data_IF_037126962562
#
_entry.id   IF_037126962562
#
_cell.length_a   1.000
_cell.length_b   1.000
_cell.length_c   1.000
_cell.angle_alpha   90.00
_cell.angle_beta   90.00
_cell.angle_gamma   90.00
#
_symmetry.space_group_name_H-M   'P 1'
#
loop_
_entity.id
_entity.type
_entity.pdbx_description
1 polymer ?
#
# COMPACT_ATOMS: atom_id res chain seq x y z
N UNK A 1 -70.18 3.07 22.96
CA UNK A 1 -68.91 2.67 23.57
C UNK A 1 -67.85 3.43 22.53
N UNK A 2 -66.91 4.73 23.21
CA UNK A 2 -66.68 5.12 22.80
C UNK A 2 -65.32 5.19 22.22
N UNK A 3 -64.52 5.57 21.04
CA UNK A 3 -63.25 5.00 20.85
C UNK A 3 -61.99 6.36 21.43
N UNK A 4 -61.12 5.97 22.12
CA UNK A 4 -60.25 6.92 22.77
C UNK A 4 -59.19 7.56 21.05
N UNK A 5 -58.93 8.49 21.27
CA UNK A 5 -58.12 8.89 20.10
C UNK A 5 -56.58 9.16 21.11
N UNK A 6 -55.91 8.71 19.82
CA UNK A 6 -54.26 9.19 19.72
C UNK A 6 -53.72 10.38 19.72
N UNK A 7 -52.75 10.93 19.99
CA UNK A 7 -52.48 12.21 19.80
C UNK A 7 -52.05 12.73 18.67
N UNK A 8 -52.76 13.74 18.87
CA UNK A 8 -51.63 15.31 17.57
C UNK A 8 -51.19 16.25 18.35
N UNK A 9 -49.97 16.48 17.70
CA UNK A 9 -49.89 18.49 18.04
C UNK A 9 -48.01 18.17 18.76
N UNK A 10 -47.65 18.74 17.68
CA UNK A 10 -46.83 19.94 17.91
C UNK A 10 -45.31 19.86 16.67
N UNK A 11 -45.74 20.31 15.56
CA UNK A 11 -45.29 21.38 14.52
C UNK A 11 -45.21 22.54 15.39
N UNK A 12 -44.02 23.44 14.85
CA UNK A 12 -44.01 25.27 15.00
C UNK A 12 -43.59 25.19 16.57
N UNK A 13 -42.41 25.29 17.33
CA UNK A 13 -41.92 26.38 17.44
C UNK A 13 -40.30 26.53 18.10
N UNK A 14 -39.49 26.86 17.49
CA UNK A 14 -38.39 27.29 18.06
C UNK A 14 -37.48 27.78 16.54
N UNK A 15 -37.49 28.82 15.87
CA UNK A 15 -36.78 30.10 15.54
C UNK A 15 -37.00 31.36 16.95
N UNK A 16 -35.71 30.99 17.32
CA UNK A 16 -35.14 32.03 17.91
C UNK A 16 -34.74 31.75 19.12
N UNK A 17 -32.90 31.15 18.79
CA UNK A 17 -31.91 30.99 19.40
C UNK A 17 -30.97 30.71 18.71
N UNK A 18 -30.78 31.77 17.89
CA UNK A 18 -29.52 32.07 16.87
C UNK A 18 -29.36 33.75 17.48
N UNK A 19 -28.25 34.13 18.65
CA UNK A 19 -28.09 35.65 19.12
C UNK A 19 -27.87 35.48 20.62
N UNK A 20 -26.44 34.83 21.19
CA UNK A 20 -26.06 35.64 22.33
C UNK A 20 -24.98 34.45 22.66
N UNK A 21 -23.95 34.07 21.92
CA UNK A 21 -22.61 33.75 22.74
C UNK A 21 -21.07 33.73 21.95
N UNK A 22 -21.39 34.94 20.78
CA UNK A 22 -19.95 35.39 20.68
C UNK A 22 -19.70 37.01 21.21
N UNK A 23 -19.47 37.35 22.47
CA UNK A 23 -19.33 37.87 23.20
C UNK A 23 -18.65 37.90 24.30
N UNK A 24 -17.36 36.51 24.39
CA UNK A 24 -16.64 36.99 25.79
C UNK A 24 -14.91 35.68 25.36
N UNK A 25 -14.51 36.14 24.83
CA UNK A 25 -12.73 36.04 25.10
C UNK A 25 -12.52 36.54 23.64
N UNK A 26 -12.14 38.14 23.93
CA UNK A 26 -10.70 38.99 23.53
C UNK A 26 -10.72 39.77 24.09
N UNK A 27 -9.73 39.80 25.30
CA UNK A 27 -9.43 40.52 26.37
C UNK A 27 -8.04 39.61 26.66
N UNK A 28 -6.67 39.71 26.19
CA UNK A 28 -5.45 39.71 26.49
C UNK A 28 -5.04 39.36 25.57
N UNK A 29 -4.27 40.06 25.28
CA UNK A 29 -2.56 40.64 24.22
C UNK A 29 -2.81 41.61 23.37
N UNK A 30 -3.19 42.86 24.13
CA UNK A 30 -2.87 44.10 23.61
C UNK A 30 -2.05 45.11 24.49
N UNK A 31 -0.93 44.91 24.72
CA UNK A 31 -0.21 45.89 25.98
C UNK A 31 1.12 45.57 25.94
N UNK A 32 2.14 45.50 24.62
CA UNK A 32 3.35 46.24 24.95
C UNK A 32 3.53 47.04 23.41
N UNK A 33 3.66 47.90 23.16
CA UNK A 33 4.03 48.97 22.11
C UNK A 33 3.43 50.33 21.95
N UNK A 34 4.04 51.33 22.59
CA UNK A 34 4.35 52.47 22.00
C UNK A 34 5.45 53.42 23.14
N UNK A 35 6.45 53.97 22.35
CA UNK A 35 6.84 55.65 21.96
C UNK A 35 8.23 55.35 22.64
N UNK A 36 9.74 55.34 21.65
CA UNK A 36 10.25 56.43 21.53
C UNK A 36 10.44 57.61 22.63
N UNK A 37 11.71 57.95 23.44
CA UNK A 37 12.20 58.71 23.81
C UNK A 37 13.36 59.03 23.98
N UNK A 38 14.00 59.66 23.34
CA UNK A 38 16.04 59.89 22.83
C UNK A 38 16.55 59.55 24.61
N UNK A 39 17.89 58.88 24.06
CA UNK A 39 18.58 59.57 25.31
C UNK A 39 20.04 59.45 24.46
N UNK A 40 20.24 60.90 24.21
CA UNK A 40 22.20 61.13 23.72
C UNK A 40 22.79 60.68 24.65
N UNK A 41 23.55 59.65 24.30
CA UNK A 41 24.63 59.08 25.22
C UNK A 41 25.99 59.65 24.32
N UNK A 42 26.61 60.79 24.91
CA UNK A 42 27.96 61.54 24.27
C UNK A 42 28.93 60.57 24.32
N UNK A 43 29.22 60.17 22.58
CA UNK A 43 30.84 59.45 22.48
C UNK A 43 32.16 60.29 22.83
N UNK A 44 32.73 60.00 23.80
CA UNK A 44 34.24 60.28 23.92
C UNK A 44 35.06 60.13 22.92
N UNK A 45 36.16 60.53 22.65
CA UNK A 45 36.97 60.52 21.63
C UNK A 45 38.30 59.40 21.78
N UNK A 46 37.61 58.44 20.67
CA UNK A 46 39.10 57.37 20.78
C UNK A 46 40.33 57.61 21.00
N UNK A 47 40.88 57.20 21.82
CA UNK A 47 42.51 56.66 21.68
C UNK A 47 42.79 56.37 21.12
N UNK A 48 44.55 56.38 20.93
CA UNK A 48 44.98 55.62 19.53
C UNK A 48 45.27 54.12 19.97
N UNK A 49 44.40 53.20 18.78
CA UNK A 49 44.51 51.59 18.98
C UNK A 49 45.98 51.18 18.81
N UNK A 50 46.44 50.37 20.11
CA UNK A 50 47.76 49.56 19.84
C UNK A 50 47.30 48.42 19.52
N UNK A 51 47.71 48.28 17.79
CA UNK A 51 48.11 47.07 17.50
C UNK A 51 48.78 45.59 18.24
N UNK A 52 48.05 45.29 18.49
CA UNK A 52 48.61 43.55 19.19
C UNK A 52 48.85 42.69 17.63
N UNK A 53 49.81 41.82 17.73
CA UNK A 53 50.09 41.46 16.56
C UNK A 53 49.26 40.16 16.72
N UNK A 54 48.63 39.49 15.49
CA UNK A 54 47.29 38.26 14.75
C UNK A 54 48.38 37.30 15.14
N UNK A 55 48.07 36.71 16.03
CA UNK A 55 48.12 34.86 16.38
C UNK A 55 48.40 34.30 15.43
N UNK A 56 48.70 33.55 14.91
CA UNK A 56 49.12 32.29 14.13
C UNK A 56 48.08 31.27 14.20
N UNK A 57 47.07 31.43 13.04
CA UNK A 57 46.23 30.26 13.00
C UNK A 57 46.77 28.92 12.99
N UNK A 58 46.37 28.10 14.51
CA UNK A 58 47.03 26.46 14.13
C UNK A 58 46.56 25.71 12.89
N UNK A 59 47.21 24.83 12.14
CA UNK A 59 46.44 23.92 11.32
C UNK A 59 45.48 23.29 11.60
N UNK A 60 44.32 23.25 11.40
CA UNK A 60 43.43 22.17 11.96
C UNK A 60 44.05 20.75 11.90
N UNK A 61 44.39 19.77 12.54
CA UNK A 61 44.53 18.72 12.44
C UNK A 61 43.15 17.57 11.73
N UNK A 62 43.66 17.28 10.56
CA UNK A 62 42.65 16.49 9.50
C UNK A 62 41.87 15.62 10.16
N UNK A 63 40.54 15.64 10.63
CA UNK A 63 39.41 14.73 11.38
C UNK A 63 39.36 13.54 10.69
N UNK A 64 40.02 12.39 11.39
CA UNK A 64 39.64 11.01 11.15
C UNK A 64 37.81 11.08 10.10
N UNK A 65 38.33 10.44 8.36
CA UNK A 65 37.16 10.20 7.59
C UNK A 65 36.53 9.12 8.15
N UNK A 66 34.98 8.90 8.82
CA UNK A 66 33.92 8.14 9.15
C UNK A 66 34.48 7.35 8.29
N UNK A 67 35.14 5.93 9.09
CA UNK A 67 35.22 4.77 8.62
C UNK A 67 33.68 4.38 7.48
N UNK A 68 34.23 4.81 6.57
CA UNK A 68 32.57 4.06 5.25
C UNK A 68 32.66 2.89 5.76
N UNK A 69 31.04 2.38 5.49
CA UNK A 69 30.42 1.34 5.52
C UNK A 69 31.03 -0.02 4.52
N UNK A 70 31.39 -0.75 5.60
CA UNK A 70 31.79 -2.47 4.84
C UNK A 70 30.76 -2.63 3.30
N UNK A 71 31.82 -3.22 2.93
CA UNK A 71 30.73 -4.34 1.74
C UNK A 71 29.44 -4.79 2.12
N UNK A 72 29.26 -5.47 2.73
CA UNK A 72 28.44 -6.35 3.78
C UNK A 72 27.79 -5.84 4.21
N UNK A 73 27.56 -4.58 5.00
CA UNK A 73 26.37 -4.12 5.36
C UNK A 73 25.79 -3.08 3.87
N UNK A 74 26.44 -2.62 3.36
CA UNK A 74 25.89 -1.91 1.98
C UNK A 74 25.16 -2.75 0.97
N UNK A 75 25.66 -4.66 1.14
CA UNK A 75 24.45 -5.22 0.60
C UNK A 75 23.84 -5.70 1.19
N UNK A 76 24.02 -6.00 2.15
CA UNK A 76 22.29 -5.87 3.16
C UNK A 76 21.55 -4.67 3.54
N UNK A 77 22.19 -3.30 3.22
CA UNK A 77 20.78 -2.28 3.43
C UNK A 77 20.80 -2.49 1.35
N UNK A 78 21.35 -2.40 0.64
CA UNK A 78 20.53 -2.71 -0.72
C UNK A 78 19.67 -3.69 -0.75
N UNK A 79 19.43 -5.24 -0.16
CA UNK A 79 18.69 -6.15 -0.39
C UNK A 79 17.70 -5.57 0.97
N UNK A 80 17.43 -5.32 2.03
CA UNK A 80 16.37 -4.44 2.63
C UNK A 80 15.64 -3.44 1.77
N UNK A 81 16.52 -2.01 0.94
CA UNK A 81 15.93 -1.55 0.25
C UNK A 81 14.88 -1.71 -0.82
N UNK A 82 15.52 -3.46 -1.21
CA UNK A 82 14.61 -4.21 -3.02
C UNK A 82 13.39 -4.46 -1.93
N UNK A 83 13.38 -5.58 -0.49
CA UNK A 83 12.74 -6.11 -0.08
C UNK A 83 11.24 -5.34 0.52
N UNK A 84 11.71 -3.71 0.65
CA UNK A 84 11.17 -2.96 1.03
C UNK A 84 10.29 -1.74 0.62
N UNK A 85 10.77 -2.35 -0.73
CA UNK A 85 10.11 -1.41 -2.35
C UNK A 85 10.76 -0.30 -2.46
N UNK A 86 11.99 0.11 -2.06
CA UNK A 86 12.20 1.26 -1.83
C UNK A 86 12.13 2.39 -3.21
N UNK A 87 12.58 1.30 -4.27
CA UNK A 87 12.26 1.57 -5.76
C UNK A 87 11.46 1.95 -6.49
N UNK A 88 9.88 1.16 -6.24
CA UNK A 88 8.52 0.92 -6.59
C UNK A 88 8.47 2.24 -6.86
N UNK A 89 8.40 2.68 -5.20
CA UNK A 89 7.46 4.00 -4.60
C UNK A 89 8.26 5.49 -5.02
N UNK A 90 9.45 5.00 -5.19
CA UNK A 90 10.64 6.59 -4.65
C UNK A 90 11.27 6.60 -6.89
N UNK A 91 10.99 5.32 -7.29
CA UNK A 91 11.52 6.11 -8.98
C UNK A 91 9.89 6.81 -9.59
N UNK A 92 10.07 7.55 -10.42
CA UNK A 92 9.32 8.58 -11.29
C UNK A 92 9.25 7.14 -12.53
N UNK A 93 7.90 6.47 -12.78
CA UNK A 93 7.53 5.91 -14.16
C UNK A 93 8.26 6.59 -15.27
N UNK A 94 8.07 5.72 -16.18
CA UNK A 94 8.93 5.94 -17.69
C UNK A 94 10.14 6.14 -17.80
N UNK A 95 11.05 5.83 -16.58
CA UNK A 95 12.40 5.67 -16.75
C UNK A 95 12.94 7.07 -16.16
N UNK A 96 12.60 7.58 -14.96
CA UNK A 96 12.87 8.34 -14.00
C UNK A 96 14.19 7.39 -13.35
N UNK A 97 14.62 8.20 -12.73
CA UNK A 97 16.06 7.91 -11.92
C UNK A 97 15.86 7.21 -10.21
N UNK A 98 16.04 6.11 -10.65
CA UNK A 98 16.21 5.38 -8.90
C UNK A 98 16.41 7.01 -7.77
N UNK A 99 15.34 6.20 -7.05
CA UNK A 99 15.03 6.51 -5.48
C UNK A 99 14.88 8.00 -5.93
N UNK A 100 14.72 8.57 -7.11
CA UNK A 100 14.37 10.58 -7.14
C UNK A 100 12.99 11.02 -6.89
N UNK A 101 12.04 10.16 -6.63
CA UNK A 101 10.71 10.69 -6.26
C UNK A 101 9.71 10.90 -7.38
N UNK A 102 8.59 11.16 -7.22
CA UNK A 102 7.86 11.80 -8.47
C UNK A 102 7.07 10.61 -9.02
N UNK A 103 6.74 8.97 -8.37
CA UNK A 103 5.96 8.54 -8.26
C UNK A 103 4.24 9.31 -7.81
N UNK A 104 3.62 8.57 -8.68
CA UNK A 104 2.13 9.06 -7.70
C UNK A 104 1.21 7.83 -7.29
N UNK A 105 0.75 8.33 -5.89
CA UNK A 105 -0.06 7.81 -5.40
C UNK A 105 -1.75 7.93 -5.49
N UNK A 106 -2.33 7.44 -5.94
CA UNK A 106 -3.94 7.45 -5.83
C UNK A 106 -4.56 7.53 -5.05
N UNK A 107 -5.74 8.06 -4.12
CA UNK A 107 -6.19 7.98 -2.98
C UNK A 107 -7.51 8.65 -3.00
N UNK A 108 -8.51 8.31 -2.03
CA UNK A 108 -9.66 8.79 -1.97
C UNK A 108 -9.69 10.41 -1.97
N UNK A 109 -8.37 10.76 -0.83
CA UNK A 109 -8.44 12.29 -0.58
C UNK A 109 -7.34 13.42 -1.59
N UNK A 110 -6.81 12.55 -3.22
CA UNK A 110 -6.02 13.35 -3.91
C UNK A 110 -4.54 12.30 -4.50
N UNK A 111 -4.14 12.66 -5.09
CA UNK A 111 -2.33 12.29 -5.47
C UNK A 111 -1.23 12.46 -4.18
N UNK A 112 -0.64 11.82 -4.11
CA UNK A 112 0.45 11.63 -2.99
C UNK A 112 1.51 11.44 -3.59
N UNK A 113 2.65 12.39 -4.18
CA UNK A 113 4.19 12.06 -4.82
C UNK A 113 5.12 12.05 -3.72
N UNK A 114 5.35 10.79 -4.21
CA UNK A 114 7.00 10.24 -3.65
C UNK A 114 7.56 11.65 -3.66
N UNK A 115 8.33 11.26 -2.64
CA UNK A 115 10.46 12.04 -2.83
C UNK A 115 11.24 11.41 -3.01
N UNK A 116 12.48 12.48 -3.82
CA UNK A 116 13.16 12.11 -3.53
C UNK A 116 14.10 11.44 -2.27
N UNK A 117 14.41 10.40 -2.10
CA UNK A 117 15.73 9.50 -1.19
C UNK A 117 16.95 9.27 -1.58
N UNK A 118 17.44 10.00 -2.57
CA UNK A 118 18.84 10.09 -2.90
C UNK A 118 19.78 10.92 -1.82
N UNK A 119 21.10 10.44 -1.72
CA UNK A 119 21.69 10.85 -0.96
C UNK A 119 22.24 12.65 -1.68
N UNK A 120 21.20 13.25 -2.65
CA UNK A 120 21.54 14.73 -2.98
C UNK A 120 21.23 15.53 -1.87
N UNK A 121 22.03 16.43 -1.58
CA UNK A 121 22.53 17.43 -0.15
C UNK A 121 21.10 18.41 -0.73
N UNK A 122 19.90 18.81 -1.53
CA UNK A 122 19.38 19.88 -1.41
C UNK A 122 18.12 19.38 -1.38
N UNK A 123 17.94 18.47 -2.37
CA UNK A 123 16.51 17.88 -2.81
C UNK A 123 16.31 16.67 -2.25
N UNK A 124 17.33 15.87 -1.87
CA UNK A 124 16.98 14.12 -1.52
C UNK A 124 17.09 14.40 0.49
N UNK A 125 17.93 13.24 0.80
CA UNK A 125 18.42 12.97 2.20
C UNK A 125 19.55 13.20 2.50
N UNK A 126 20.58 13.70 1.50
CA UNK A 126 22.05 13.69 1.61
C UNK A 126 22.51 14.50 3.29
N UNK A 127 21.38 15.31 3.69
CA UNK A 127 21.78 16.13 5.02
C UNK A 127 21.14 15.61 6.06
N UNK A 128 20.23 14.10 6.16
CA UNK A 128 19.89 13.86 6.98
C UNK A 128 20.76 12.56 7.96
N UNK A 129 20.28 12.82 9.22
CA UNK A 129 21.68 12.20 10.15
C UNK A 129 20.74 10.44 10.30
N UNK A 130 21.55 9.56 10.92
CA UNK A 130 20.76 8.16 11.00
C UNK A 130 19.72 8.51 12.49
N UNK A 131 19.30 9.43 12.88
CA UNK A 131 18.07 10.18 13.51
C UNK A 131 17.14 10.16 13.08
N UNK A 132 17.50 11.05 11.85
CA UNK A 132 16.45 11.84 11.10
C UNK A 132 15.66 10.48 9.91
N UNK A 133 17.36 10.03 9.61
CA UNK A 133 16.24 8.60 8.75
C UNK A 133 15.84 7.55 9.44
N UNK A 134 15.82 7.34 10.73
CA UNK A 134 15.27 6.31 11.53
C UNK A 134 13.10 6.86 12.08
N UNK A 135 13.91 8.49 12.22
CA UNK A 135 12.20 8.85 12.93
C UNK A 135 11.49 8.94 11.96
N UNK A 136 11.86 9.36 10.17
CA UNK A 136 11.32 9.36 9.22
C UNK A 136 10.54 7.61 8.71
N UNK A 137 11.11 6.84 9.05
CA UNK A 137 10.67 5.05 8.67
C UNK A 137 9.85 4.63 9.85
N UNK A 138 10.59 4.83 11.13
CA UNK A 138 9.35 4.37 12.24
C UNK A 138 8.38 5.39 12.64
N UNK A 139 8.42 6.65 12.46
CA UNK A 139 7.14 7.58 12.93
C UNK A 139 6.62 8.54 11.74
N UNK A 140 7.02 8.60 10.72
CA UNK A 140 6.92 9.22 9.53
C UNK A 140 7.22 10.73 9.68
N UNK A 141 8.22 11.44 9.85
CA UNK A 141 7.99 12.89 10.41
C UNK A 141 9.70 12.72 9.69
N UNK A 142 9.86 13.35 8.59
CA UNK A 142 10.63 14.31 8.34
C UNK A 142 11.56 14.94 8.96
N UNK A 143 12.68 15.88 8.25
CA UNK A 143 13.83 16.72 8.61
C UNK A 143 12.70 18.21 8.60
N UNK A 144 12.91 18.78 10.42
CA UNK A 144 11.67 20.21 9.94
C UNK A 144 10.26 19.97 10.99
N UNK A 145 10.57 18.71 11.16
CA UNK A 145 9.07 18.31 12.06
C UNK A 145 7.63 17.79 10.74
N UNK A 146 8.31 18.10 9.53
CA UNK A 146 6.95 17.78 8.70
C UNK A 146 6.71 16.23 8.31
N UNK A 147 5.64 15.88 9.10
CA UNK A 147 4.73 14.79 9.15
C UNK A 147 4.67 14.09 7.34
N UNK A 148 4.15 12.93 7.46
CA UNK A 148 4.17 11.79 5.96
C UNK A 148 2.92 11.78 6.45
N UNK A 149 2.28 11.62 5.09
CA UNK A 149 0.51 10.88 4.77
C UNK A 149 1.69 9.22 4.71
N UNK A 150 -0.09 8.70 5.63
CA UNK A 150 0.48 7.12 5.81
C UNK A 150 0.62 6.46 4.57
N UNK A 151 0.11 7.37 3.41
CA UNK A 151 0.91 6.43 1.90
C UNK A 151 2.37 5.83 2.17
N UNK A 152 3.42 6.48 2.69
CA UNK A 152 4.46 6.08 3.34
C UNK A 152 4.30 4.71 4.25
N UNK A 153 4.62 3.76 4.35
CA UNK A 153 4.13 2.81 5.23
C UNK A 153 4.66 2.30 6.49
N UNK A 154 5.24 3.99 7.04
CA UNK A 154 5.85 4.12 8.32
C UNK A 154 5.24 2.86 9.59
N UNK A 155 3.90 2.61 9.44
CA UNK A 155 3.36 1.78 10.23
C UNK A 155 4.08 0.31 10.36
N UNK A 156 4.47 0.18 9.45
CA UNK A 156 4.75 -1.55 9.01
C UNK A 156 6.58 -1.27 9.31
N UNK A 157 7.44 -0.06 9.02
CA UNK A 157 8.15 0.06 9.13
C UNK A 157 8.74 0.90 10.38
N UNK A 158 7.81 0.65 11.44
CA UNK A 158 7.94 0.86 12.61
C UNK A 158 8.80 -0.76 13.47
N UNK A 159 8.59 -1.86 12.96
CA UNK A 159 8.95 -2.71 13.06
C UNK A 159 9.97 -3.24 12.59
N UNK A 160 10.99 -2.57 11.88
CA UNK A 160 12.25 -2.77 11.24
C UNK A 160 13.36 -2.68 12.43
N UNK A 161 13.86 -4.01 12.44
CA UNK A 161 14.87 -4.10 13.14
C UNK A 161 16.47 -2.34 13.05
N UNK A 162 17.11 -2.67 14.53
CA UNK A 162 18.11 -1.52 14.15
C UNK A 162 19.38 -1.79 13.19
N UNK A 163 19.70 -3.48 12.92
CA UNK A 163 20.38 -3.66 12.25
C UNK A 163 20.28 -3.25 10.84
N UNK A 164 19.17 -3.65 10.48
CA UNK A 164 18.67 -3.67 9.08
C UNK A 164 18.28 -2.35 8.76
N UNK A 165 17.54 -1.33 10.05
CA UNK A 165 17.85 0.10 9.78
C UNK A 165 18.95 0.72 9.09
N UNK A 166 20.02 0.34 10.18
CA UNK A 166 21.42 1.24 10.04
C UNK A 166 21.70 0.94 8.41
N UNK A 167 21.79 -0.56 8.17
CA UNK A 167 22.26 -0.95 6.98
C UNK A 167 21.68 -0.10 5.37
N UNK A 168 20.43 -0.16 6.19
CA UNK A 168 19.12 0.58 5.12
C UNK A 168 19.85 2.12 4.93
N UNK A 169 20.16 2.51 5.76
CA UNK A 169 20.56 4.20 6.08
C UNK A 169 22.31 4.20 5.03
N UNK A 170 23.28 3.12 5.58
CA UNK A 170 24.61 3.33 5.11
C UNK A 170 24.32 3.00 3.24
N UNK A 171 23.42 2.15 2.69
CA UNK A 171 23.30 2.05 1.33
C UNK A 171 22.65 3.04 1.19
N UNK A 172 21.35 3.87 1.59
CA UNK A 172 20.57 5.16 0.91
C UNK A 172 22.37 6.27 0.85
N UNK A 173 22.85 6.25 2.00
CA UNK A 173 24.16 7.27 2.03
C UNK A 173 24.86 7.00 1.21
N UNK A 174 25.47 5.81 0.76
CA UNK A 174 26.84 5.63 0.64
C UNK A 174 26.61 4.91 -1.11
N UNK A 175 25.14 3.93 -1.13
CA UNK A 175 25.36 3.14 -2.32
C UNK A 175 24.53 3.51 -2.93
N UNK A 176 23.53 4.50 -3.08
CA UNK A 176 22.58 5.09 -4.19
C UNK A 176 23.24 6.35 -4.68
N UNK A 177 23.20 6.55 -5.96
CA UNK A 177 23.53 7.81 -6.62
C UNK A 177 22.79 8.76 -6.49
N UNK A 178 23.31 9.96 -6.46
CA UNK A 178 23.11 11.60 -5.53
C UNK A 178 22.01 11.96 -6.82
N UNK A 179 20.91 12.20 -6.43
CA UNK A 179 20.19 12.81 -8.08
C UNK A 179 19.24 14.52 -7.54
N UNK A 180 19.92 15.41 -8.04
CA UNK A 180 19.56 16.25 -7.61
C UNK A 180 18.01 16.99 -8.59
N UNK A 181 17.47 16.45 -8.02
CA UNK A 181 15.82 16.61 -8.96
C UNK A 181 14.78 16.94 -8.06
N UNK A 182 14.16 17.98 -8.09
CA UNK A 182 13.16 18.37 -6.73
C UNK A 182 11.78 17.83 -6.79
N UNK A 183 11.65 18.22 -5.53
CA UNK A 183 10.38 16.71 -5.24
C UNK A 183 8.99 17.98 -6.09
N UNK A 184 7.98 16.66 -6.53
CA UNK A 184 6.24 17.53 -6.76
C UNK A 184 5.56 17.16 -5.83
N UNK A 185 5.38 18.29 -5.69
CA UNK A 185 3.71 18.35 -4.26
C UNK A 185 2.64 17.70 -4.84
N UNK A 186 2.38 16.68 -3.65
CA UNK A 186 1.34 16.47 -3.34
C UNK A 186 -0.43 17.17 -3.59
N UNK A 187 -0.46 16.61 -4.24
CA UNK A 187 -2.25 17.41 -4.59
C UNK A 187 -3.36 16.25 -3.95
N UNK A 188 -3.28 17.16 -2.55
CA UNK A 188 -4.08 15.89 -1.47
C UNK A 188 -5.92 17.07 -1.63
N UNK A 189 -6.42 16.59 -1.06
CA UNK A 189 -7.70 18.07 -1.03
C UNK A 189 -8.27 18.70 0.38
N UNK A 190 -8.31 19.50 0.73
CA UNK A 190 -8.48 19.90 2.21
C UNK A 190 -10.05 19.25 2.32
N UNK A 191 -9.88 18.85 3.79
CA UNK A 191 -9.14 19.08 4.60
C UNK A 191 -7.86 18.05 4.78
N UNK A 192 -7.74 17.42 3.91
CA UNK A 192 -6.54 16.58 4.12
C UNK A 192 -5.09 16.89 4.05
N UNK A 193 -5.04 18.00 3.34
CA UNK A 193 -3.95 18.90 3.13
C UNK A 193 -3.26 19.71 4.30
N UNK A 194 -4.14 19.39 5.38
CA UNK A 194 -3.43 19.88 6.68
C UNK A 194 -2.66 18.98 7.47
N UNK A 195 -1.51 18.72 7.18
CA UNK A 195 -0.74 17.98 7.69
C UNK A 195 -0.24 17.84 9.53
N UNK A 196 -1.08 18.97 10.35
CA UNK A 196 -0.56 19.16 11.60
C UNK A 196 -1.49 17.77 12.29
N UNK A 197 -2.94 17.90 11.10
CA UNK A 197 -3.64 16.81 12.25
C UNK A 197 -2.97 15.13 12.24
N UNK A 198 -2.22 15.11 11.02
CA UNK A 198 -1.55 13.67 11.29
C UNK A 198 -1.02 13.38 12.28
N UNK A 199 -0.59 14.54 12.69
CA UNK A 199 0.29 14.05 14.50
C UNK A 199 -0.93 13.63 15.46
N UNK A 200 -2.28 13.79 15.64
CA UNK A 200 -3.13 13.01 16.43
C UNK A 200 -3.25 11.24 15.36
N UNK A 201 -3.33 11.20 14.22
CA UNK A 201 -3.43 10.14 13.47
C UNK A 201 -2.24 9.14 14.05
N UNK A 202 -1.07 9.82 13.74
CA UNK A 202 0.10 8.87 14.30
C UNK A 202 0.31 8.36 15.87
N UNK A 203 -0.48 9.63 16.44
CA UNK A 203 -0.32 8.88 18.04
C UNK A 203 -1.48 7.93 18.07
N UNK A 204 -2.51 7.82 17.35
CA UNK A 204 -3.40 6.79 17.62
C UNK A 204 -3.39 5.74 17.31
N UNK A 205 -2.48 5.59 15.92
CA UNK A 205 -2.35 4.29 14.90
C UNK A 205 -0.88 3.60 14.69
N UNK A 206 -0.14 4.02 15.15
CA UNK A 206 1.33 3.91 14.65
C UNK A 206 1.89 2.78 15.94
N UNK A 207 2.19 2.28 15.49
CA UNK A 207 3.17 0.78 16.38
C UNK A 207 4.17 1.79 17.19
N UNK A 208 5.05 1.34 17.78
CA UNK A 208 5.94 2.06 19.22
C UNK A 208 7.39 1.25 18.72
N UNK A 209 7.24 -0.30 18.72
CA UNK A 209 8.06 -1.33 18.99
C UNK A 209 8.73 -1.99 17.66
N UNK A 210 9.88 -1.90 17.29
CA UNK A 210 10.24 -3.09 16.39
C UNK A 210 9.65 -4.38 16.78
N UNK A 211 9.67 -4.88 16.17
CA UNK A 211 9.09 -6.49 15.54
C UNK A 211 9.85 -7.37 16.92
N UNK A 212 9.35 -8.20 17.38
CA UNK A 212 9.49 -8.83 18.60
C UNK A 212 9.17 -10.59 18.32
N UNK A 213 10.17 -11.19 18.46
CA UNK A 213 9.95 -12.77 18.08
C UNK A 213 9.26 -13.67 18.80
N UNK A 214 8.44 -14.21 18.41
CA UNK A 214 7.72 -15.17 19.03
C UNK A 214 8.68 -16.14 19.81
N UNK A 215 8.29 -16.39 21.14
CA UNK A 215 9.00 -17.70 21.64
C UNK A 215 8.97 -19.10 21.88
N UNK A 216 7.25 -19.21 21.09
CA UNK A 216 6.69 -20.35 20.57
C UNK A 216 6.57 -20.59 19.27
N UNK A 217 7.30 -20.17 18.51
CA UNK A 217 7.73 -20.10 17.15
C UNK A 217 8.94 -20.40 16.82
N UNK A 218 9.70 -21.01 15.66
CA UNK A 218 10.65 -21.51 14.77
C UNK A 218 11.44 -20.19 14.46
N UNK A 219 12.15 -20.08 14.55
CA UNK A 219 13.05 -19.23 13.43
C UNK A 219 12.91 -18.55 12.33
N UNK A 220 12.29 -19.33 11.68
CA UNK A 220 11.82 -19.16 9.75
C UNK A 220 10.25 -18.50 10.20
N UNK A 221 9.56 -19.33 10.69
CA UNK A 221 7.82 -18.15 10.92
C UNK A 221 8.44 -17.09 11.64
N UNK A 222 9.00 -16.90 12.38
CA UNK A 222 9.48 -15.44 13.05
C UNK A 222 10.35 -14.97 11.91
N UNK A 223 11.49 -15.15 11.09
CA UNK A 223 11.56 -14.47 9.97
C UNK A 223 10.45 -14.14 9.16
N UNK A 224 9.60 -15.01 8.39
CA UNK A 224 8.43 -15.04 7.71
C UNK A 224 7.79 -13.84 8.31
N UNK A 225 7.70 -13.73 9.55
CA UNK A 225 6.58 -12.40 9.97
C UNK A 225 6.92 -11.22 10.27
N UNK A 226 8.68 -11.32 10.63
CA UNK A 226 9.38 -10.09 10.43
C UNK A 226 9.36 -9.20 8.87
N UNK A 227 9.56 -10.14 7.67
CA UNK A 227 9.42 -9.68 6.41
C UNK A 227 7.76 -9.21 6.47
N UNK A 228 6.74 -10.07 6.25
CA UNK A 228 5.84 -9.87 6.00
C UNK A 228 4.94 -8.44 6.82
N UNK A 229 5.16 -8.27 8.13
CA UNK A 229 4.84 -7.15 8.93
C UNK A 229 5.76 -5.86 8.96
N UNK A 230 7.01 -6.16 8.60
CA UNK A 230 7.74 -4.90 8.68
C UNK A 230 8.23 -4.27 7.04
N UNK A 231 9.27 -4.74 6.67
CA UNK A 231 10.46 -4.60 5.02
C UNK A 231 9.20 -4.79 4.22
N UNK A 232 8.33 -5.96 4.00
CA UNK A 232 7.82 -6.38 3.10
C UNK A 232 6.30 -5.84 3.14
N UNK A 233 5.74 -5.14 4.18
CA UNK A 233 4.98 -4.46 4.44
C UNK A 233 3.78 -4.46 3.58
N UNK A 234 3.28 -6.23 3.81
CA UNK A 234 2.29 -6.58 3.00
C UNK A 234 0.60 -6.47 3.24
N UNK A 235 0.48 -6.02 4.66
CA UNK A 235 -0.78 -5.45 5.39
C UNK A 235 -1.37 -4.08 4.52
N UNK A 236 -0.47 -3.10 4.47
CA UNK A 236 -0.45 -1.77 3.47
C UNK A 236 -1.32 -2.07 2.29
N UNK A 237 -1.38 -3.00 1.89
CA UNK A 237 -2.34 -3.64 0.55
C UNK A 237 -3.45 -4.56 1.22
N UNK A 238 -3.42 -5.46 1.57
CA UNK A 238 -4.00 -6.60 2.31
C UNK A 238 -4.49 -6.26 3.66
N UNK A 239 -4.90 -5.89 4.17
CA UNK A 239 -5.61 -5.19 5.35
C UNK A 239 -6.30 -3.92 5.14
N UNK A 240 -7.82 -4.59 5.40
CA UNK A 240 -8.85 -3.34 4.95
C UNK A 240 -8.48 -2.18 6.02
N UNK A 241 -8.95 -1.07 5.33
CA UNK A 241 -8.99 0.25 5.76
C UNK A 241 -9.96 0.52 6.89
N UNK A 242 -9.71 1.12 8.05
CA UNK A 242 -10.53 1.71 9.21
C UNK A 242 -11.28 3.17 8.56
N UNK A 243 -12.24 3.71 9.58
CA UNK A 243 -12.92 4.65 9.25
C UNK A 243 -11.91 5.94 9.02
N UNK A 244 -11.00 6.06 9.78
CA UNK A 244 -9.81 7.52 9.92
C UNK A 244 -8.50 6.79 8.82
N UNK A 245 -9.12 5.75 7.43
CA UNK A 245 -8.36 5.27 6.84
C UNK A 245 -6.95 4.86 7.06
N UNK A 246 -7.17 4.20 8.21
CA UNK A 246 -5.79 3.36 8.72
C UNK A 246 -5.88 2.11 8.96
N UNK A 247 -4.58 1.37 8.98
CA UNK A 247 -4.77 -0.24 8.65
C UNK A 247 -5.32 -0.84 9.51
N UNK A 248 -6.16 -1.56 9.93
CA UNK A 248 -7.06 -2.44 10.32
C UNK A 248 -6.44 -3.14 11.52
N UNK A 249 -5.54 -4.12 11.52
CA UNK A 249 -4.77 -4.85 11.81
C UNK A 249 -2.93 -5.05 11.36
N UNK A 250 -2.33 -4.82 12.53
CA UNK A 250 -0.48 -4.85 11.72
C UNK A 250 0.24 -6.25 12.27
N UNK A 251 -0.96 -7.16 12.64
CA UNK A 251 0.25 -8.40 13.01
C UNK A 251 -1.50 -9.60 12.90
N UNK A 252 -1.00 -10.52 13.04
CA UNK A 252 -1.80 -12.00 13.48
C UNK A 252 -2.24 -12.29 14.27
N UNK A 253 -2.63 -11.13 15.26
CA UNK A 253 -3.22 -11.00 16.19
C UNK A 253 -4.56 -10.47 16.20
N UNK A 254 -4.52 -9.49 14.99
CA UNK A 254 -6.20 -9.15 14.46
C UNK A 254 -6.74 -9.70 13.40
N UNK A 255 -8.01 -10.31 13.99
CA UNK A 255 -8.87 -10.77 13.17
C UNK A 255 -9.05 -10.15 11.72
N UNK A 256 -8.40 -8.86 11.45
CA UNK A 256 -8.48 -8.16 9.87
C UNK A 256 -6.86 -8.44 9.28
N UNK A 257 -6.50 -8.83 10.22
CA UNK A 257 -4.80 -8.39 9.09
C UNK A 257 -5.00 -9.16 7.77
N UNK A 258 -4.25 -8.78 6.99
CA UNK A 258 -4.52 -9.83 5.98
C UNK A 258 -5.59 -10.50 4.80
N UNK A 259 -6.35 -9.66 5.50
CA UNK A 259 -7.96 -10.41 4.52
C UNK A 259 -8.53 -9.64 3.30
N UNK A 260 -7.41 -8.46 2.74
CA UNK A 260 -8.01 -8.17 1.64
C UNK A 260 -7.93 -6.88 1.68
N UNK A 261 -8.10 -6.23 0.80
CA UNK A 261 -8.53 -4.12 0.53
C UNK A 261 -8.46 -3.73 -0.33
N UNK A 262 -8.74 -2.52 -0.58
CA UNK A 262 -8.80 -2.20 -2.10
C UNK A 262 -7.89 -0.95 -2.48
N UNK A 263 -6.79 -0.99 -2.91
CA UNK A 263 -6.06 0.08 -3.06
C UNK A 263 -6.23 0.76 -4.12
N UNK A 264 -5.99 2.08 -4.83
CA UNK A 264 -6.11 2.19 -6.14
C UNK A 264 -6.96 1.66 -7.41
N UNK A 265 -8.10 1.01 -6.83
CA UNK A 265 -9.54 0.26 -7.26
C UNK A 265 -8.64 -1.46 -8.38
N UNK A 266 -7.83 -1.30 -7.51
CA UNK A 266 -7.20 -2.70 -7.36
C UNK A 266 -7.67 -3.21 -6.01
N UNK A 267 -8.44 -4.56 -5.75
CA UNK A 267 -8.45 -5.45 -4.98
C UNK A 267 -7.24 -6.20 -4.53
N UNK A 268 -6.55 -6.24 -3.30
CA UNK A 268 -5.61 -7.13 -2.61
C UNK A 268 -5.92 -7.97 -2.34
N UNK A 269 -6.10 -9.60 -2.76
CA UNK A 269 -6.45 -10.65 -2.11
C UNK A 269 -6.41 -10.74 -0.64
N UNK A 270 -7.44 -11.95 0.20
CA UNK A 270 -7.00 -12.48 1.46
C UNK A 270 -5.50 -13.52 1.40
N UNK A 271 -5.01 -13.02 1.96
CA UNK A 271 -3.54 -13.87 2.51
C UNK A 271 -3.31 -15.19 3.49
N UNK A 272 -4.73 -15.24 4.00
CA UNK A 272 -4.76 -15.51 5.16
C UNK A 272 -5.06 -17.46 5.17
N UNK A 273 -4.96 -18.45 5.79
CA UNK A 273 -5.41 -19.56 5.57
C UNK A 273 -7.03 -19.69 5.16
N UNK A 274 -7.57 -18.83 4.46
CA UNK A 274 -9.18 -19.15 3.67
C UNK A 274 -8.71 -20.18 2.58
N UNK A 275 -9.57 -21.13 2.72
CA UNK A 275 -9.89 -22.40 1.93
C UNK A 275 -10.68 -22.08 0.13
N UNK A 276 -11.18 -20.62 0.29
CA UNK A 276 -11.85 -20.45 -0.58
C UNK A 276 -11.16 -19.31 -1.76
N UNK A 277 -11.42 -17.80 -1.24
CA UNK A 277 -10.35 -16.69 -1.52
C UNK A 277 -9.23 -16.24 -1.10
N UNK A 278 -8.39 -17.04 0.08
CA UNK A 278 -7.33 -17.09 0.45
C UNK A 278 -6.33 -18.14 -0.03
N UNK A 279 -5.27 -18.25 0.93
CA UNK A 279 -4.33 -19.17 0.62
C UNK A 279 -4.04 -20.70 1.25
N UNK A 280 -5.55 -20.76 1.54
CA UNK A 280 -5.73 -22.15 2.06
C UNK A 280 -5.51 -23.50 1.43
N UNK A 281 -5.41 -23.74 -0.02
CA UNK A 281 -5.49 -24.06 -1.19
C UNK A 281 -4.05 -24.37 -1.61
N UNK A 282 -3.34 -23.25 -1.07
CA UNK A 282 -1.80 -23.13 -1.32
C UNK A 282 -0.60 -23.74 -0.76
N UNK A 283 0.50 -24.05 -1.13
CA UNK A 283 1.67 -24.57 -0.46
C UNK A 283 2.44 -23.32 -0.62
N UNK A 284 3.22 -23.37 0.58
CA UNK A 284 3.85 -22.38 0.72
C UNK A 284 5.32 -22.31 -0.26
N UNK A 285 5.82 -23.58 -0.67
CA UNK A 285 7.19 -23.21 -1.92
C UNK A 285 6.22 -22.38 -3.05
N UNK A 286 4.68 -23.09 -3.30
CA UNK A 286 3.91 -21.84 -4.47
C UNK A 286 3.86 -20.56 -4.41
N UNK A 287 3.28 -20.15 -3.03
CA UNK A 287 3.10 -18.71 -2.21
C UNK A 287 4.56 -18.11 -2.68
N UNK A 288 6.40 -18.98 -2.30
CA UNK A 288 7.48 -18.40 -2.60
C UNK A 288 8.01 -18.53 -4.01
N UNK A 289 7.36 -19.44 -4.89
CA UNK A 289 7.48 -19.32 -6.25
C UNK A 289 6.81 -17.89 -7.22
N UNK A 290 5.85 -17.46 -6.58
CA UNK A 290 4.96 -16.51 -6.77
C UNK A 290 5.26 -15.28 -6.86
N UNK A 291 5.75 -15.02 -5.48
CA UNK A 291 6.88 -13.60 -4.96
C UNK A 291 7.63 -13.67 -5.54
N UNK A 292 8.42 -14.62 -6.24
CA UNK A 292 10.06 -14.62 -7.24
C UNK A 292 9.87 -14.41 -8.51
N UNK A 293 8.72 -14.78 -9.46
CA UNK A 293 8.41 -14.85 -10.42
C UNK A 293 6.74 -14.22 -10.74
N UNK A 294 6.06 -14.42 -10.21
CA UNK A 294 4.62 -13.84 -10.22
C UNK A 294 3.95 -14.84 -10.83
N UNK A 295 4.24 -16.10 -10.35
CA UNK A 295 3.69 -17.47 -11.02
C UNK A 295 3.47 -18.71 -9.83
N UNK A 296 2.28 -18.63 -9.26
CA UNK A 296 2.33 -19.85 -8.23
C UNK A 296 0.53 -20.42 -8.00
N UNK A 297 0.42 -21.86 -7.89
CA UNK A 297 -0.14 -22.29 -7.29
C UNK A 297 -1.48 -22.23 -8.58
N UNK A 298 -1.02 -21.57 -9.66
CA UNK A 298 -2.22 -21.98 -10.78
C UNK A 298 -2.55 -20.00 -11.28
N UNK A 299 -2.01 -19.50 -10.52
CA UNK A 299 -2.27 -17.76 -10.14
C UNK A 299 -1.32 -17.28 -10.90
N UNK A 300 -1.24 -15.84 -11.45
CA UNK A 300 -0.25 -15.06 -12.19
C UNK A 300 -0.67 -13.83 -11.43
N UNK A 301 0.25 -13.05 -11.03
CA UNK A 301 0.16 -11.46 -10.61
C UNK A 301 -0.59 -10.35 -11.40
N UNK A 302 -1.51 -9.63 -11.15
CA UNK A 302 -1.54 -8.71 -11.73
C UNK A 302 -1.79 -7.22 -10.69
N UNK A 303 -2.45 -6.13 -11.73
CA UNK A 303 -1.91 -4.66 -11.16
C UNK A 303 -1.05 -4.29 -10.82
N UNK A 304 -1.06 -3.45 -9.14
CA UNK A 304 0.34 -3.37 -8.63
C UNK A 304 1.13 -4.64 -7.98
N UNK A 305 0.53 -5.54 -7.68
CA UNK A 305 1.44 -6.75 -7.64
C UNK A 305 2.54 -7.06 -8.64
N UNK A 306 2.18 -7.23 -9.72
CA UNK A 306 3.06 -7.14 -10.85
C UNK A 306 4.25 -6.03 -10.46
N UNK A 307 4.04 -4.61 -10.42
CA UNK A 307 5.06 -3.90 -9.96
C UNK A 307 6.12 -4.27 -8.46
N UNK A 308 5.09 -4.45 -7.69
CA UNK A 308 6.11 -4.97 -6.57
C UNK A 308 6.45 -6.37 -6.89
N UNK A 309 6.34 -6.93 -7.40
CA UNK A 309 7.46 -8.14 -7.75
C UNK A 309 8.89 -7.52 -8.59
N UNK A 310 8.37 -6.93 -9.53
CA UNK A 310 9.60 -6.48 -10.34
C UNK A 310 10.38 -5.76 -9.97
N UNK A 311 10.44 -4.94 -8.62
CA UNK A 311 10.69 -4.05 -8.14
C UNK A 311 10.97 -4.30 -6.68
N UNK A 312 10.98 -5.60 -6.63
CA UNK A 312 10.73 -5.71 -4.87
C UNK A 312 11.16 -7.58 -4.64
N UNK A 313 10.19 -7.94 -4.50
CA UNK A 313 10.11 -9.63 -3.83
C UNK A 313 10.80 -10.43 -4.72
N UNK A 314 10.95 -10.30 -6.34
CA UNK A 314 11.96 -11.02 -6.82
C UNK A 314 13.19 -10.93 -6.29
N UNK A 315 13.76 -10.48 -6.06
CA UNK A 315 15.05 -10.00 -5.43
C UNK A 315 15.37 -10.82 -4.25
N UNK A 316 14.18 -10.85 -3.06
CA UNK A 316 14.44 -11.93 -2.01
C UNK A 316 15.23 -12.88 -1.99
N UNK A 317 16.09 -13.71 -1.52
CA UNK A 317 16.16 -14.72 -0.99
C UNK A 317 15.34 -16.16 -1.14
N UNK A 318 15.38 -16.83 -1.73
CA UNK A 318 14.77 -18.26 -1.72
C UNK A 318 14.30 -19.00 0.13
N UNK A 319 14.78 -18.24 0.91
CA UNK A 319 14.82 -18.73 2.17
C UNK A 319 14.06 -17.79 2.98
N UNK A 320 13.84 -16.45 2.25
CA UNK A 320 13.13 -15.55 3.06
C UNK A 320 11.59 -15.45 2.20
N UNK A 321 11.68 -15.83 0.89
CA UNK A 321 10.27 -16.28 0.23
C UNK A 321 9.76 -17.39 0.82
N UNK A 322 10.23 -18.55 0.83
CA UNK A 322 10.36 -19.75 1.92
C UNK A 322 9.17 -19.29 3.22
N UNK A 323 10.43 -18.42 4.06
CA UNK A 323 9.42 -17.91 5.02
C UNK A 323 8.50 -17.21 5.47
N UNK A 324 8.29 -16.40 4.20
CA UNK A 324 6.87 -15.57 4.18
C UNK A 324 6.11 -16.73 3.85
N UNK A 325 5.89 -17.58 2.85
CA UNK A 325 5.15 -18.55 2.10
C UNK A 325 4.47 -19.23 3.67
N UNK A 326 6.10 -19.75 4.86
CA UNK A 326 5.47 -21.02 5.81
C UNK A 326 4.37 -19.71 6.68
N UNK A 327 5.10 -18.52 7.35
CA UNK A 327 4.08 -17.44 7.72
C UNK A 327 2.57 -17.46 7.55
N UNK A 328 2.82 -17.17 6.39
CA UNK A 328 1.25 -16.71 5.48
C UNK A 328 0.35 -17.93 5.67
N UNK A 329 1.13 -19.09 5.56
CA UNK A 329 0.09 -20.39 5.68
C UNK A 329 -0.10 -20.42 7.35
N UNK A 330 0.72 -20.44 7.91
CA UNK A 330 0.08 -20.08 9.53
C UNK A 330 -1.21 -19.97 9.96
N UNK A 331 -1.71 -18.46 9.09
CA UNK A 331 -2.48 -17.25 9.43
C UNK A 331 -3.68 -18.46 9.41
N UNK A 332 -4.95 -18.23 10.19
CA UNK A 332 -5.71 -18.97 10.55
C UNK A 332 -6.92 -18.32 9.13
N UNK A 333 -8.29 -19.31 9.00
CA UNK A 333 -9.29 -18.06 7.91
C UNK A 333 -9.65 -17.48 8.96
N UNK A 334 -10.11 -16.21 8.38
CA UNK A 334 -10.51 -15.19 8.75
C UNK A 334 -11.83 -14.58 8.48
N UNK A 335 -12.25 -14.92 6.43
CA UNK A 335 -13.47 -14.45 6.25
C UNK A 335 -14.07 -15.09 5.18
N UNK A 336 -14.31 -16.46 5.58
CA UNK A 336 -14.64 -17.75 4.13
C UNK A 336 -15.92 -16.75 3.15
N UNK A 337 -15.64 -16.73 2.22
CA UNK A 337 -16.85 -15.71 1.55
C UNK A 337 -17.05 -16.76 0.10
N UNK A 338 -16.18 -17.33 0.20
CA UNK A 338 -16.69 -18.55 -1.46
C UNK A 338 -16.18 -19.90 -0.98
N UNK A 339 -16.08 -20.78 -2.06
CA UNK A 339 -16.25 -22.24 -2.09
C UNK A 339 -15.51 -22.43 -3.25
N UNK A 340 -14.42 -23.86 -3.40
CA UNK A 340 -14.14 -24.50 -4.55
C UNK A 340 -14.63 -25.62 -4.32
N UNK A 341 -15.42 -26.66 -4.93
CA UNK A 341 -15.29 -27.91 -5.21
C UNK A 341 -14.93 -28.71 -6.39
N UNK A 342 -13.59 -29.26 -6.46
CA UNK A 342 -13.32 -29.61 -7.52
C UNK A 342 -14.01 -30.86 -8.35
N UNK A 343 -14.66 -31.47 -8.12
CA UNK A 343 -15.51 -32.40 -8.96
C UNK A 343 -16.97 -32.20 -8.42
N UNK A 344 -17.43 -31.01 -8.22
CA UNK A 344 -19.14 -30.93 -8.59
C UNK A 344 -19.54 -30.15 -9.67
N UNK A 345 -19.18 -30.88 -10.84
CA UNK A 345 -19.81 -30.39 -12.19
C UNK A 345 -20.88 -30.52 -12.25
N UNK A 346 -21.57 -31.71 -11.43
CA UNK A 346 -22.85 -31.93 -11.69
C UNK A 346 -24.16 -31.09 -11.90
N UNK A 347 -24.25 -30.49 -13.06
CA UNK A 347 -25.64 -29.88 -14.34
C UNK A 347 -26.23 -28.71 -12.51
N UNK A 348 -25.04 -27.67 -12.43
CA UNK A 348 -25.99 -26.86 -11.21
C UNK A 348 -27.07 -25.98 -11.58
N UNK A 349 -27.92 -26.51 -10.42
CA UNK A 349 -29.11 -25.50 -10.63
C UNK A 349 -28.91 -24.08 -10.94
N UNK A 350 -29.88 -23.43 -12.26
CA UNK A 350 -29.69 -21.84 -12.79
C UNK A 350 -29.71 -20.92 -11.72
N UNK A 351 -28.47 -20.51 -11.33
CA UNK A 351 -28.18 -19.33 -10.44
C UNK A 351 -29.40 -18.51 -11.09
N UNK A 352 -30.14 -17.60 -10.16
CA UNK A 352 -31.32 -16.88 -9.68
C UNK A 352 -32.80 -17.65 -10.43
N UNK A 353 -32.68 -18.93 -10.41
CA UNK A 353 -34.50 -19.61 -10.86
C UNK A 353 -34.39 -19.15 -12.51
N UNK A 354 -33.08 -19.05 -13.11
CA UNK A 354 -33.28 -18.89 -14.81
C UNK A 354 -33.60 -20.44 -15.22
N UNK A 355 -35.03 -20.28 -15.97
CA UNK A 355 -34.83 -21.83 -16.34
C UNK A 355 -34.27 -22.29 -17.59
N UNK A 356 -33.09 -21.46 -18.27
CA UNK A 356 -32.10 -21.72 -19.25
C UNK A 356 -30.74 -22.71 -18.98
N UNK A 357 -30.66 -23.02 -19.56
CA UNK A 357 -29.37 -24.22 -19.50
C UNK A 357 -28.13 -23.31 -19.78
N UNK A 358 -27.40 -23.73 -19.16
CA UNK A 358 -26.26 -22.50 -18.64
C UNK A 358 -24.90 -22.84 -20.20
N UNK A 359 -25.52 -23.82 -21.25
CA UNK A 359 -24.72 -23.79 -22.65
C UNK A 359 -25.49 -22.18 -23.42
N UNK A 360 -26.76 -22.21 -22.86
CA UNK A 360 -27.73 -21.15 -23.50
C UNK A 360 -27.68 -19.79 -22.93
N UNK A 361 -26.50 -19.57 -21.42
CA UNK A 361 -26.71 -18.58 -21.01
C UNK A 361 -25.63 -17.50 -21.65
N UNK A 362 -25.46 -16.10 -21.98
CA UNK A 362 -24.86 -15.21 -22.11
C UNK A 362 -23.76 -15.24 -21.53
N UNK A 363 -23.38 -15.55 -20.93
CA UNK A 363 -22.22 -15.26 -19.80
C UNK A 363 -20.88 -16.64 -20.46
N UNK A 364 -21.37 -17.84 -20.14
CA UNK A 364 -21.02 -19.54 -21.46
C UNK A 364 -20.37 -18.42 -22.33
N UNK A 365 -21.53 -17.94 -23.71
CA UNK A 365 -21.31 -18.07 -25.12
C UNK A 365 -20.10 -17.14 -25.32
N UNK A 366 -20.11 -15.97 -24.13
CA UNK A 366 -18.92 -14.77 -24.24
C UNK A 366 -17.84 -15.41 -23.68
N UNK A 367 -17.88 -16.78 -22.51
CA UNK A 367 -16.60 -16.96 -22.14
C UNK A 367 -16.01 -18.10 -23.47
N UNK A 368 -16.87 -18.90 -23.88
CA UNK A 368 -16.42 -19.58 -25.23
C UNK A 368 -16.22 -19.09 -26.14
N UNK A 369 -16.39 -17.95 -26.90
CA UNK A 369 -15.80 -17.06 -27.90
C UNK A 369 -14.75 -16.18 -27.14
N UNK A 370 -14.47 -15.41 -26.23
CA UNK A 370 -13.41 -14.67 -25.58
C UNK A 370 -12.33 -15.28 -24.97
N UNK A 371 -12.84 -16.08 -24.14
CA UNK A 371 -11.82 -16.53 -23.12
C UNK A 371 -11.35 -18.04 -22.54
N UNK A 372 -11.98 -18.90 -23.81
CA UNK A 372 -11.31 -20.14 -23.48
C UNK A 372 -10.82 -20.09 -24.20
N UNK A 373 -9.70 -19.30 -25.40
CA UNK A 373 -8.80 -20.10 -26.28
C UNK A 373 -7.51 -20.07 -25.43
N UNK A 374 -7.72 -19.07 -24.23
CA UNK A 374 -6.56 -18.92 -23.43
C UNK A 374 -6.60 -19.43 -22.12
N UNK A 375 -7.53 -19.78 -21.18
CA UNK A 375 -8.13 -19.94 -20.08
C UNK A 375 -8.70 -21.69 -20.31
N UNK A 376 -8.73 -21.97 -21.50
CA UNK A 376 -9.10 -23.81 -20.89
C UNK A 376 -10.75 -23.81 -21.25
N UNK A 377 -11.34 -24.97 -22.13
CA UNK A 377 -12.88 -25.19 -21.60
C UNK A 377 -12.85 -25.44 -20.05
N UNK A 378 -12.17 -25.58 -19.56
CA UNK A 378 -12.69 -26.48 -18.09
C UNK A 378 -12.12 -25.38 -17.10
N UNK A 379 -11.82 -24.37 -17.81
CA UNK A 379 -10.80 -22.90 -16.86
C UNK A 379 -9.67 -23.09 -16.23
N UNK A 380 -8.92 -24.46 -16.24
CA UNK A 380 -7.65 -24.85 -16.07
C UNK A 380 -6.88 -23.69 -16.41
N UNK A 381 -6.68 -23.03 -17.46
CA UNK A 381 -5.97 -22.37 -18.64
C UNK A 381 -4.42 -23.32 -18.51
N UNK A 382 -3.65 -22.03 -18.95
CA UNK A 382 -1.99 -23.00 -19.17
C UNK A 382 -0.89 -22.92 -17.90
N UNK A 383 -0.72 -23.87 -17.12
CA UNK A 383 0.37 -23.68 -16.13
C UNK A 383 1.83 -22.26 -16.82
N UNK A 384 1.94 -21.56 -15.81
CA UNK A 384 2.54 -20.65 -16.05
C UNK A 384 2.48 -19.59 -17.13
N UNK A 385 1.42 -19.59 -18.18
CA UNK A 385 1.42 -19.22 -19.26
C UNK A 385 -0.28 -17.96 -19.12
N UNK A 386 -1.28 -19.21 -18.49
CA UNK A 386 -2.94 -18.22 -18.83
C UNK A 386 -3.19 -18.99 -16.83
N UNK A 387 -3.42 -18.17 -16.23
CA UNK A 387 -3.85 -18.27 -15.01
C UNK A 387 -5.14 -19.28 -15.27
N UNK A 388 -5.24 -20.29 -14.38
CA UNK A 388 -6.47 -20.85 -13.79
C UNK A 388 -7.53 -20.27 -13.18
N UNK A 389 -8.69 -20.20 -14.06
CA UNK A 389 -10.06 -19.05 -13.05
C UNK A 389 -10.55 -20.51 -12.18
N UNK A 390 -10.69 -21.76 -12.92
CA UNK A 390 -11.17 -22.91 -11.71
C UNK A 390 -10.32 -23.03 -10.02
N UNK A 391 -10.84 -22.62 -8.87
CA UNK A 391 -10.84 -22.78 -7.75
C UNK A 391 -9.11 -21.57 -7.76
N UNK A 392 -9.69 -20.59 -8.57
CA UNK A 392 -8.68 -18.88 -8.44
C UNK A 392 -9.10 -18.00 -7.06
N UNK A 393 -8.42 -18.02 -6.22
CA UNK A 393 -8.45 -17.29 -5.31
C UNK A 393 -8.92 -15.96 -5.45
N UNK A 394 -8.44 -15.07 -6.58
CA UNK A 394 -8.98 -14.26 -6.93
C UNK A 394 -10.07 -13.70 -7.39
N UNK A 395 -10.57 -14.87 -8.34
CA UNK A 395 -11.99 -15.09 -8.97
C UNK A 395 -13.00 -15.63 -8.08
N UNK A 396 -12.47 -16.06 -6.82
CA UNK A 396 -13.51 -16.33 -5.79
C UNK A 396 -13.48 -15.23 -4.70
N UNK A 397 -12.62 -14.24 -4.44
CA UNK A 397 -12.70 -13.05 -3.65
C UNK A 397 -14.21 -12.46 -3.73
N UNK A 398 -14.20 -11.56 -1.95
CA UNK A 398 -15.52 -11.25 -2.28
C UNK A 398 -15.63 -9.81 -2.78
N UNK A 399 -15.01 -8.89 -2.59
CA UNK A 399 -14.57 -7.89 -3.90
C UNK A 399 -14.35 -8.55 -4.84
N UNK A 400 -14.79 -7.58 -6.06
CA UNK A 400 -14.88 -8.20 -7.84
C UNK A 400 -14.13 -7.14 -8.25
N UNK A 401 -12.98 -5.90 -7.34
CA UNK A 401 -12.97 -5.01 -8.37
C UNK A 401 -12.40 -5.19 -9.40
N UNK A 402 -10.91 -5.93 -8.84
CA UNK A 402 -9.74 -6.47 -9.71
C UNK A 402 -10.24 -7.43 -10.50
N UNK A 403 -10.82 -8.14 -10.74
CA UNK A 403 -11.68 -9.04 -11.50
C UNK A 403 -12.52 -8.51 -12.77
N UNK A 404 -12.82 -7.53 -12.42
CA UNK A 404 -14.04 -6.33 -13.35
C UNK A 404 -13.01 -6.02 -14.50
N UNK A 405 -11.94 -4.95 -13.55
CA UNK A 405 -11.23 -4.14 -13.75
C UNK A 405 -10.11 -5.00 -14.54
N UNK A 406 -9.40 -6.29 -14.50
CA UNK A 406 -8.92 -7.33 -15.39
C UNK A 406 -9.76 -7.30 -16.72
N UNK A 407 -10.88 -7.21 -16.87
CA UNK A 407 -11.77 -7.89 -18.30
C UNK A 407 -11.68 -6.21 -18.81
N UNK A 408 -11.88 -5.11 -17.77
CA UNK A 408 -12.10 -3.87 -18.72
C UNK A 408 -10.72 -3.78 -19.46
N UNK A 409 -9.76 -3.36 -18.57
CA UNK A 409 -8.13 -2.79 -18.98
C UNK A 409 -7.17 -3.50 -19.68
N UNK A 410 -7.83 -4.98 -19.30
CA UNK A 410 -6.97 -6.02 -19.48
C UNK A 410 -5.64 -6.31 -18.43
N UNK A 411 -4.31 -6.84 -18.28
CA UNK A 411 -3.63 -6.49 -17.80
C UNK A 411 -2.28 -7.66 -18.35
N UNK A 412 -1.09 -7.19 -17.39
CA UNK A 412 0.10 -8.20 -18.21
C UNK A 412 0.67 -9.26 -16.57
N UNK A 413 1.43 -10.34 -16.94
CA UNK A 413 2.09 -11.18 -15.97
C UNK A 413 3.45 -10.46 -15.85
N UNK A 414 4.05 -10.48 -14.67
CA UNK A 414 5.49 -9.81 -14.87
C UNK A 414 6.41 -10.60 -15.53
N UNK A 415 7.36 -9.34 -15.53
CA UNK A 415 8.69 -9.72 -16.37
C UNK A 415 9.77 -9.57 -15.55
N UNK A 416 10.30 -11.13 -14.66
CA UNK A 416 11.29 -11.25 -13.69
C UNK A 416 12.64 -11.68 -14.44
N UNK A 417 13.22 -11.69 -13.80
CA UNK A 417 14.93 -11.96 -13.49
C UNK A 417 14.90 -13.46 -14.22
N UNK A 418 13.86 -14.06 -13.61
CA UNK A 418 14.17 -15.88 -13.35
C UNK A 418 12.30 -16.03 -13.74
N UNK A 419 11.47 -15.98 -14.10
CA UNK A 419 10.26 -16.43 -14.26
C UNK A 419 10.15 -16.36 -16.45
N UNK A 420 9.08 -16.86 -16.18
CA UNK A 420 8.55 -17.04 -17.82
C UNK A 420 8.41 -15.45 -18.14
N UNK A 421 8.24 -15.28 -19.87
CA UNK A 421 7.98 -14.02 -20.17
C UNK A 421 6.96 -13.62 -20.34
N UNK A 422 6.76 -11.98 -20.19
CA UNK A 422 5.38 -11.50 -19.76
C UNK A 422 3.89 -12.26 -21.13
N UNK A 423 3.34 -12.07 -20.64
CA UNK A 423 1.57 -12.61 -20.79
C UNK A 423 0.89 -11.16 -21.13
N UNK A 424 0.31 -10.92 -21.76
CA UNK A 424 -1.05 -9.97 -22.21
C UNK A 424 -2.03 -10.83 -22.14
N UNK A 425 -3.27 -10.07 -21.08
CA UNK A 425 -4.73 -10.47 -21.21
C UNK A 425 -5.34 -9.36 -21.80
N UNK A 426 -5.51 -9.99 -23.26
CA UNK A 426 -6.66 -8.44 -24.06
C UNK A 426 -7.53 -7.22 -23.15
N UNK A 427 -7.81 -6.17 -23.37
CA UNK A 427 -8.86 -5.55 -23.00
C UNK A 427 -10.01 -6.07 -23.88
N UNK A 428 -11.47 -5.77 -22.76
CA UNK A 428 -12.81 -5.74 -23.36
C UNK A 428 -13.55 -4.68 -23.29
N UNK A 429 -12.81 -3.29 -22.66
CA UNK A 429 -14.05 -2.01 -22.69
C UNK A 429 -15.00 -1.77 -23.73
N UNK A 430 -14.45 -2.12 -25.06
CA UNK A 430 -14.76 -1.44 -26.04
C UNK A 430 -15.56 -2.54 -26.51
N UNK A 431 -15.85 -3.98 -26.66
CA UNK A 431 -15.86 -5.22 -26.96
C UNK A 431 -17.15 -5.84 -26.44
N UNK A 432 -17.54 -5.67 -25.31
CA UNK A 432 -18.06 -6.14 -24.33
C UNK A 432 -19.07 -5.37 -23.71
N UNK A 433 -20.70 -4.97 -23.81
CA UNK A 433 -21.29 -4.24 -22.86
C UNK A 433 -21.44 -4.86 -21.20
N UNK A 434 -21.41 -3.67 -20.28
CA UNK A 434 -21.41 -3.87 -19.11
C UNK A 434 -22.45 -5.21 -18.82
N UNK A 435 -23.57 -6.07 -19.46
CA UNK A 435 -24.08 -6.66 -18.95
C UNK A 435 -23.53 -7.89 -19.78
N UNK A 436 -22.89 -8.11 -20.85
CA UNK A 436 -22.02 -9.15 -21.34
C UNK A 436 -20.45 -9.18 -20.00
N UNK A 437 -20.23 -8.42 -19.42
CA UNK A 437 -18.70 -8.70 -18.55
C UNK A 437 -19.45 -8.84 -17.34
N UNK A 438 -20.40 -8.88 -16.74
CA UNK A 438 -21.20 -8.82 -15.43
C UNK A 438 -21.44 -10.62 -15.42
N UNK A 439 -22.45 -10.76 -17.30
CA UNK A 439 -22.29 -12.62 -17.28
C UNK A 439 -21.36 -13.40 -17.24
N UNK A 440 -20.14 -13.24 -18.26
CA UNK A 440 -19.07 -13.77 -18.45
C UNK A 440 -18.63 -14.39 -16.32
N UNK A 441 -18.23 -13.13 -15.96
CA UNK A 441 -17.92 -13.16 -14.65
C UNK A 441 -18.67 -13.74 -13.78
N UNK A 442 -20.06 -13.58 -13.34
CA UNK A 442 -20.81 -14.37 -13.25
C UNK A 442 -20.66 -16.19 -13.77
N UNK A 443 -20.43 -16.41 -14.62
CA UNK A 443 -20.23 -17.87 -15.10
C UNK A 443 -18.98 -18.12 -14.59
N UNK A 444 -18.10 -17.70 -14.71
CA UNK A 444 -16.81 -18.14 -14.26
C UNK A 444 -16.49 -18.26 -12.60
N UNK A 445 -17.32 -17.41 -11.81
CA UNK A 445 -17.44 -17.43 -10.62
C UNK A 445 -18.39 -18.68 -10.29
N UNK A 446 -19.23 -19.09 -11.23
CA UNK A 446 -20.16 -20.44 -10.84
C UNK A 446 -19.54 -21.63 -11.53
N UNK A 447 -18.92 -21.83 -12.36
CA UNK A 447 -18.07 -22.75 -12.97
C UNK A 447 -16.88 -23.45 -12.49
N UNK A 448 -17.00 -24.77 -12.70
CA UNK A 448 -15.81 -25.95 -12.34
C UNK A 448 -15.89 -26.06 -11.24
N UNK A 449 -16.73 -25.82 -10.34
CA UNK A 449 -16.56 -25.76 -8.78
C UNK A 449 -16.77 -24.67 -7.71
N UNK A 450 -16.48 -23.65 -8.71
CA UNK A 450 -16.28 -22.34 -8.47
C UNK A 450 -17.65 -22.08 -7.39
N UNK A 451 -17.91 -21.37 -6.19
CA UNK A 451 -19.24 -20.80 -5.54
C UNK A 451 -18.68 -19.19 -5.27
N UNK A 452 -19.14 -18.35 -6.11
CA UNK A 452 -19.00 -17.38 -5.57
C UNK A 452 -20.05 -16.53 -5.98
N UNK A 453 -20.36 -15.05 -5.36
CA UNK A 453 -21.11 -14.44 -5.32
C UNK A 453 -21.68 -14.15 -6.86
N UNK A 454 -22.56 -13.30 -7.38
CA UNK A 454 -22.54 -13.36 -8.95
C UNK A 454 -22.44 -11.33 -8.99
N UNK A 455 -22.13 -11.18 -10.48
CA UNK A 455 -21.38 -9.75 -10.46
C UNK A 455 -23.09 -9.42 -11.50
N UNK A 456 -23.47 -8.40 -11.16
CA UNK A 456 -24.04 -7.18 -12.11
C UNK A 456 -23.82 -6.21 -13.15
N UNK A 457 -24.19 -5.65 -14.02
CA UNK A 457 -23.73 -4.97 -14.88
C UNK A 457 -23.51 -3.72 -14.04
N UNK A 458 -24.21 -3.48 -12.86
CA UNK A 458 -24.68 -1.80 -12.44
C UNK A 458 -23.10 -2.08 -11.78
N UNK A 459 -22.54 -3.23 -11.15
CA UNK A 459 -20.81 -2.74 -10.58
C UNK A 459 -19.95 -3.11 -11.47
N UNK A 460 -19.86 -3.28 -12.95
CA UNK A 460 -19.21 -2.83 -14.07
C UNK A 460 -19.26 -1.47 -14.03
N UNK A 461 -20.58 -1.04 -14.93
CA UNK A 461 -20.76 0.20 -14.82
C UNK A 461 -20.49 1.26 -13.80
N UNK A 462 -20.65 0.94 -12.54
CA UNK A 462 -19.86 1.70 -11.29
C UNK A 462 -18.50 1.82 -11.46
N UNK A 463 -17.35 0.49 -11.95
CA UNK A 463 -15.84 0.77 -11.78
C UNK A 463 -15.56 1.45 -12.95
N UNK A 464 -16.33 1.52 -14.15
CA UNK A 464 -15.80 2.11 -15.30
C UNK A 464 -15.81 3.08 -14.86
N UNK A 465 -17.03 3.66 -14.58
CA UNK A 465 -17.24 5.13 -14.36
C UNK A 465 -16.02 5.23 -13.08
N UNK A 466 -15.32 4.57 -11.86
CA UNK A 466 -14.60 4.91 -11.24
C UNK A 466 -13.30 4.91 -11.91
N UNK A 467 -12.66 4.35 -12.91
CA UNK A 467 -11.65 4.30 -13.67
C UNK A 467 -11.81 5.58 -14.89
N UNK A 468 -13.00 6.48 -14.29
CA UNK A 468 -12.75 7.37 -15.95
C UNK A 468 -11.59 8.21 -16.16
N UNK A 469 -11.15 8.36 -17.58
CA UNK A 469 -12.24 7.82 -18.73
C UNK A 469 -13.50 8.34 -19.19
#
# INVERSE_FOLDING_TARGET
MKPRPLMAGATARRHAALCACMAALAVAVAGVATREARSEEARAPAGPATVLPSASARPALPQPASPQPDAVMLARGEYIAKASDCAGCHTAPQGGAPYAGGNGLGSPFGTIMSTNITPDPHYGIGQYTYDDFARVLRKGVARGGKRLYPAMPYNAFAKIDDADLHALYAYMMHGVAPVAKPNRKSDVSFPFNQRWGLWFWQLAFVPREPYQPHADRDAQWNRGAYLVQSVGHCGSCHTPRGIAYQERGTDESSSTFLTGGVNDHWFAPDLTGDAGSGLGRWRASEIAAFLKTGHGGGNIAYGSMVEQIEDSSQYLTDDDLLAIGRYLKSLPPRNPSATYAPHDDVARKPLNGSRVPEALSVGYNVYRSFCAQCHGGDGRGVPNVFPALAGNSSVLAEDTTSLIRLLVEGGNSPSTLTGPPRQQMPRFADTLADVQIGQVLTYIRSAWGNNAQPITANDVSSLRQKLHK
#
